data_IF_935045227715
#
_entry.id   IF_935045227715
#
_cell.length_a   1.000
_cell.length_b   1.000
_cell.length_c   1.000
_cell.angle_alpha   90.00
_cell.angle_beta   90.00
_cell.angle_gamma   90.00
#
_symmetry.space_group_name_H-M   'P 1'
#
loop_
_entity.id
_entity.type
_entity.pdbx_description
1 polymer ?
#
# COMPACT_ATOMS: atom_id res chain seq x y z
N UNK A 1 8.43 16.55 3.10
CA UNK A 1 7.45 16.13 3.56
C UNK A 1 7.06 15.67 2.81
N UNK A 2 6.06 14.15 3.29
CA UNK A 2 5.37 13.79 2.05
C UNK A 2 3.97 14.75 2.12
N UNK A 3 3.71 15.24 0.89
CA UNK A 3 2.38 16.16 0.38
C UNK A 3 1.79 14.75 0.00
N UNK A 4 0.15 14.91 -0.06
CA UNK A 4 -0.96 14.17 -0.79
C UNK A 4 -1.91 15.20 -1.41
N UNK A 5 -2.36 14.51 -2.55
CA UNK A 5 -3.29 15.67 -3.23
C UNK A 5 -4.51 14.20 -3.11
N UNK A 6 -5.34 15.32 -2.65
CA UNK A 6 -6.85 14.48 -2.06
C UNK A 6 -7.88 15.41 -2.99
N UNK A 7 -8.86 14.74 -2.97
CA UNK A 7 -10.21 15.38 -3.56
C UNK A 7 -10.75 15.84 -2.55
N UNK A 8 -11.08 17.02 -2.48
CA UNK A 8 -11.65 17.59 -1.96
C UNK A 8 -13.07 17.52 -1.10
N UNK A 9 -13.94 17.18 -2.19
CA UNK A 9 -15.47 16.61 -1.92
C UNK A 9 -15.46 15.37 -1.16
N UNK A 10 -14.41 14.66 -1.49
CA UNK A 10 -14.64 13.18 -0.81
C UNK A 10 -13.55 13.18 0.61
N UNK A 11 -12.48 13.86 0.62
CA UNK A 11 -12.05 14.39 2.22
C UNK A 11 -13.70 14.67 2.95
N UNK A 12 -14.28 15.49 2.68
CA UNK A 12 -15.86 16.19 3.14
C UNK A 12 -16.35 14.90 3.78
N UNK A 13 -17.00 13.95 2.44
CA UNK A 13 -17.73 13.09 2.57
C UNK A 13 -16.84 12.46 3.37
N UNK A 14 -15.90 11.54 3.36
CA UNK A 14 -15.12 10.66 4.37
C UNK A 14 -14.75 10.89 6.27
N UNK A 15 -14.93 12.60 5.77
CA UNK A 15 -14.94 13.09 7.58
C UNK A 15 -16.18 13.59 7.93
N UNK A 16 -17.33 13.18 7.28
CA UNK A 16 -18.84 13.71 7.65
C UNK A 16 -18.86 15.25 8.03
N UNK A 17 -17.86 15.78 7.06
CA UNK A 17 -18.06 17.59 7.63
C UNK A 17 -18.56 18.56 6.54
N UNK A 18 -19.43 19.53 6.89
CA UNK A 18 -19.55 20.81 5.88
C UNK A 18 -17.98 21.39 5.73
N UNK A 19 -17.41 22.25 5.12
CA UNK A 19 -16.49 23.29 5.09
C UNK A 19 -16.52 24.76 4.27
N UNK A 20 -17.78 24.11 3.25
CA UNK A 20 -18.36 25.66 2.19
C UNK A 20 -16.78 26.31 1.70
N UNK A 21 -15.60 25.56 1.56
CA UNK A 21 -14.84 26.07 0.65
C UNK A 21 -13.80 26.63 2.12
N UNK A 22 -13.88 26.70 2.77
CA UNK A 22 -12.83 27.32 4.00
C UNK A 22 -11.93 26.22 3.92
N UNK A 23 -10.79 27.12 3.71
CA UNK A 23 -9.71 26.00 4.31
C UNK A 23 -9.00 26.34 5.29
N UNK A 24 -9.21 27.63 6.48
CA UNK A 24 -8.85 27.53 7.88
C UNK A 24 -9.27 26.79 8.92
N UNK A 25 -10.74 26.24 8.49
CA UNK A 25 -11.12 25.67 9.26
C UNK A 25 -10.70 23.75 8.82
N UNK A 26 -10.13 23.53 7.65
CA UNK A 26 -9.68 22.41 6.88
C UNK A 26 -8.26 22.44 8.02
N UNK A 27 -7.33 23.38 8.32
CA UNK A 27 -6.53 23.90 9.14
C UNK A 27 -6.31 22.96 10.34
N UNK A 28 -7.33 23.97 10.89
CA UNK A 28 -7.62 23.36 12.43
C UNK A 28 -8.08 22.08 12.36
N UNK A 29 -8.49 21.48 11.58
CA UNK A 29 -9.18 19.85 11.55
C UNK A 29 -7.27 19.07 11.30
N UNK A 30 -7.19 19.48 10.58
CA UNK A 30 -5.46 18.89 10.06
C UNK A 30 -4.48 19.33 11.45
N UNK A 31 -4.58 20.00 12.09
CA UNK A 31 -3.45 20.13 13.24
C UNK A 31 -3.71 19.07 14.07
N UNK A 32 -4.58 18.81 14.01
CA UNK A 32 -4.57 17.18 15.03
C UNK A 32 -3.71 16.37 14.51
N UNK A 33 -3.46 16.01 13.29
CA UNK A 33 -2.24 15.07 12.69
C UNK A 33 -1.07 15.72 12.24
N UNK A 34 -0.78 16.77 12.73
CA UNK A 34 0.23 17.56 12.14
C UNK A 34 -0.03 17.81 11.01
N UNK A 35 -0.56 18.09 10.03
CA UNK A 35 -0.81 18.17 8.61
C UNK A 35 -1.36 19.27 8.35
N UNK A 36 -1.12 20.10 7.19
CA UNK A 36 -1.51 21.64 6.85
C UNK A 36 -2.08 21.80 5.67
N UNK A 37 -2.75 22.53 4.91
CA UNK A 37 -2.81 22.61 3.33
C UNK A 37 -1.82 23.55 3.09
N UNK A 38 -1.44 22.62 1.82
CA UNK A 38 -0.04 23.92 1.19
C UNK A 38 -0.86 24.66 -0.13
N UNK A 39 -2.21 23.88 -0.65
CA UNK A 39 -2.81 24.90 -1.60
C UNK A 39 -4.22 24.17 -2.13
N UNK A 40 -5.25 24.73 -2.78
CA UNK A 40 -5.90 24.30 -2.97
C UNK A 40 -6.70 24.55 -4.45
N UNK A 41 -6.63 23.33 -5.42
CA UNK A 41 -6.80 23.54 -6.69
C UNK A 41 -8.40 23.89 -7.26
N UNK A 42 -8.68 24.86 -6.91
CA UNK A 42 -10.31 24.89 -6.96
C UNK A 42 -11.19 24.62 -8.40
N UNK A 43 -10.17 24.29 -9.83
CA UNK A 43 -10.60 23.90 -11.22
C UNK A 43 -10.65 22.27 -10.50
N UNK A 44 -9.74 21.65 -10.45
CA UNK A 44 -9.78 20.35 -9.85
C UNK A 44 -10.11 19.77 -9.35
N UNK A 45 -10.54 20.18 -8.12
CA UNK A 45 -11.27 20.37 -6.79
C UNK A 45 -10.46 19.41 -6.21
N UNK A 46 -9.37 20.03 -6.26
CA UNK A 46 -8.23 19.02 -5.25
C UNK A 46 -7.64 19.97 -4.09
N UNK A 47 -7.05 19.27 -2.59
CA UNK A 47 -6.21 20.07 -2.09
C UNK A 47 -5.03 18.96 -1.66
N UNK A 48 -4.16 19.73 -1.74
CA UNK A 48 -2.59 19.44 -1.60
C UNK A 48 -2.48 19.76 0.07
N UNK A 49 -2.49 18.65 0.80
CA UNK A 49 -2.02 18.32 2.55
C UNK A 49 -0.50 18.34 2.47
N UNK A 50 -0.05 18.90 3.07
CA UNK A 50 1.43 18.38 4.06
C UNK A 50 1.86 17.96 5.31
N UNK A 51 2.05 16.84 5.68
CA UNK A 51 2.10 15.43 6.58
C UNK A 51 3.57 16.36 6.86
N UNK A 52 3.44 16.71 8.58
CA UNK A 52 4.80 16.85 9.03
C UNK A 52 5.42 16.00 9.84
N UNK A 53 4.73 14.98 10.05
CA UNK A 53 4.85 13.87 10.49
C UNK A 53 5.35 12.63 9.51
N UNK A 54 6.31 12.53 9.13
CA UNK A 54 7.17 11.14 8.22
C UNK A 54 6.86 10.33 8.40
N UNK A 55 6.58 9.68 9.56
CA UNK A 55 6.65 8.49 10.95
C UNK A 55 5.22 7.52 10.71
N UNK A 56 4.26 8.75 9.56
CA UNK A 56 2.85 8.13 9.66
C UNK A 56 2.18 7.64 8.57
N UNK A 57 2.77 7.18 7.58
CA UNK A 57 2.56 6.55 6.97
C UNK A 57 0.76 5.53 6.14
N UNK A 58 0.14 5.99 7.18
CA UNK A 58 -1.12 5.65 7.39
C UNK A 58 -2.08 6.50 7.21
N UNK A 59 -1.45 7.87 7.55
CA UNK A 59 -2.13 9.23 7.00
C UNK A 59 -1.82 9.92 5.16
N UNK A 60 -1.31 8.92 4.73
CA UNK A 60 -1.15 9.19 3.50
C UNK A 60 -1.97 9.02 2.18
N UNK A 61 -2.91 8.96 2.54
CA UNK A 61 -3.94 8.46 1.71
C UNK A 61 -5.56 9.25 2.29
N UNK A 62 -6.70 9.39 1.81
CA UNK A 62 -7.75 10.39 2.03
C UNK A 62 -8.22 9.73 2.93
N UNK A 63 -8.18 7.83 2.92
CA UNK A 63 -8.97 7.23 3.84
C UNK A 63 -8.40 7.02 5.19
N UNK A 64 -7.19 7.07 5.21
CA UNK A 64 -6.35 6.80 6.52
C UNK A 64 -6.26 8.40 7.07
N UNK A 65 -6.04 9.25 6.67
CA UNK A 65 -6.30 10.59 6.95
C UNK A 65 -7.40 10.94 7.85
N UNK A 66 -8.76 10.34 6.91
CA UNK A 66 -10.21 10.51 7.36
C UNK A 66 -10.62 9.99 8.58
N UNK A 67 -10.07 8.55 8.25
CA UNK A 67 -9.77 7.20 9.55
C UNK A 67 -9.27 8.14 11.09
N UNK A 68 -8.11 8.79 10.94
CA UNK A 68 -7.67 9.68 12.40
C UNK A 68 -8.50 10.68 12.20
N UNK A 69 -8.98 11.73 11.72
CA UNK A 69 -9.13 12.47 12.08
C UNK A 69 -10.93 12.38 12.55
N UNK A 70 -11.44 11.28 12.09
CA UNK A 70 -12.55 11.28 12.65
C UNK A 70 -12.47 10.64 14.20
N UNK A 71 -11.21 10.17 14.90
CA UNK A 71 -11.33 10.06 15.82
C UNK A 71 -11.05 11.43 16.93
N UNK A 72 -10.11 12.27 16.54
CA UNK A 72 -10.01 13.38 17.10
C UNK A 72 -11.27 14.54 16.80
N UNK A 73 -12.19 13.68 15.95
CA UNK A 73 -13.47 14.97 15.86
C UNK A 73 -14.25 13.80 17.14
N UNK A 74 -14.39 13.28 17.44
CA UNK A 74 -14.77 12.04 18.52
C UNK A 74 -16.04 11.48 17.88
N UNK A 75 -16.04 11.26 16.88
CA UNK A 75 -17.06 10.73 15.59
C UNK A 75 -17.27 9.24 15.68
N UNK A 76 -15.51 8.52 15.83
CA UNK A 76 -15.02 7.18 15.62
C UNK A 76 -14.17 6.84 16.95
N UNK A 77 -14.61 6.48 17.92
CA UNK A 77 -13.70 6.48 19.26
C UNK A 77 -13.48 4.72 19.45
N UNK A 78 -12.10 4.74 19.60
CA UNK A 78 -11.87 3.20 20.28
C UNK A 78 -10.85 2.58 18.91
N UNK A 79 -10.23 1.51 18.92
CA UNK A 79 -9.32 0.56 18.12
C UNK A 79 -10.70 -0.03 16.83
N UNK A 80 -10.81 0.39 15.83
CA UNK A 80 -11.42 0.16 14.69
C UNK A 80 -11.12 -1.40 14.36
N UNK A 81 -11.96 -2.48 14.48
CA UNK A 81 -11.72 -3.60 14.20
C UNK A 81 -11.73 -4.12 12.71
N UNK A 82 -10.46 -4.60 12.24
CA UNK A 82 -10.20 -4.94 10.68
C UNK A 82 -10.21 -6.90 10.78
N UNK A 83 -10.69 -7.06 9.81
CA UNK A 83 -10.93 -8.88 9.65
C UNK A 83 -10.52 -9.03 8.54
N UNK A 84 -9.80 -10.03 7.72
CA UNK A 84 -9.68 -10.62 6.83
C UNK A 84 -10.04 -12.19 6.66
N UNK A 85 -10.93 -12.43 5.95
CA UNK A 85 -11.38 -13.71 5.41
C UNK A 85 -10.21 -14.75 5.41
N UNK A 86 -10.73 -15.97 4.95
CA UNK A 86 -9.75 -17.00 4.98
C UNK A 86 -8.92 -16.99 3.39
N UNK A 87 -8.04 -17.82 3.87
CA UNK A 87 -7.05 -17.74 2.60
C UNK A 87 -7.64 -18.32 1.22
N UNK A 88 -7.71 -17.45 0.31
CA UNK A 88 -8.30 -17.51 -1.39
C UNK A 88 -7.29 -17.76 -2.30
N UNK A 89 -6.06 -17.26 -2.31
CA UNK A 89 -5.01 -17.78 -3.20
C UNK A 89 -3.47 -18.39 -2.75
N UNK A 90 -2.74 -18.64 -3.16
CA UNK A 90 -1.53 -19.02 -2.83
C UNK A 90 -0.59 -18.68 -3.82
N UNK A 91 0.67 -18.18 -3.10
CA UNK A 91 1.90 -17.80 -3.65
C UNK A 91 3.25 -18.56 -3.64
N UNK A 92 3.37 -18.94 -4.52
CA UNK A 92 5.18 -20.27 -4.43
C UNK A 92 6.10 -19.00 -4.63
N UNK A 93 7.11 -19.21 -3.56
CA UNK A 93 8.41 -18.28 -3.97
C UNK A 93 9.54 -19.08 -4.13
N UNK A 94 10.43 -18.86 -5.11
CA UNK A 94 11.56 -19.33 -5.23
C UNK A 94 12.54 -19.15 -4.71
N UNK A 95 13.44 -19.90 -3.87
CA UNK A 95 14.56 -19.90 -3.52
C UNK A 95 15.92 -18.66 -3.77
N UNK A 96 15.91 -18.79 -5.34
CA UNK A 96 16.81 -17.78 -5.62
C UNK A 96 16.47 -16.39 -5.88
N UNK A 97 15.24 -15.89 -5.06
CA UNK A 97 14.67 -14.32 -4.52
C UNK A 97 15.59 -14.24 -3.62
N UNK A 98 16.37 -15.07 -2.52
CA UNK A 98 16.57 -14.59 -1.28
C UNK A 98 17.66 -13.45 -1.30
N UNK A 99 18.55 -13.44 -2.24
CA UNK A 99 20.02 -12.40 -2.50
C UNK A 99 19.41 -11.60 -3.14
N UNK A 100 18.51 -11.68 -3.88
CA UNK A 100 17.98 -10.72 -4.75
C UNK A 100 16.49 -9.63 -4.30
N UNK A 101 15.45 -10.23 -3.60
CA UNK A 101 14.34 -9.53 -3.44
C UNK A 101 13.40 -10.18 -2.77
N UNK A 102 13.85 -10.76 -1.55
CA UNK A 102 13.28 -12.14 -0.94
C UNK A 102 11.75 -12.28 -0.22
N UNK A 103 11.39 -11.02 -0.26
CA UNK A 103 10.02 -10.94 0.15
C UNK A 103 9.23 -10.69 -0.79
N UNK A 104 7.85 -11.09 -0.29
CA UNK A 104 6.08 -10.57 -0.77
C UNK A 104 5.09 -11.12 0.10
N UNK A 105 4.26 -10.32 0.36
CA UNK A 105 3.32 -10.40 0.71
C UNK A 105 1.72 -9.98 -0.11
N UNK A 106 1.30 -10.71 0.00
CA UNK A 106 -0.65 -10.39 -1.04
C UNK A 106 -1.70 -10.10 0.04
N UNK A 107 -2.82 -9.35 -0.83
CA UNK A 107 -4.09 -9.57 -0.36
C UNK A 107 -4.83 -9.43 -1.25
N UNK A 108 -5.95 -10.51 -0.64
CA UNK A 108 -7.56 -10.30 -2.12
C UNK A 108 -8.24 -9.36 -1.79
N UNK A 109 -9.09 -8.48 -1.66
CA UNK A 109 -10.06 -7.26 -1.87
C UNK A 109 -10.94 -7.46 -2.85
N UNK A 110 -12.17 -8.00 -2.45
CA UNK A 110 -13.50 -8.48 -3.02
C UNK A 110 -14.49 -7.10 -2.82
N UNK A 111 -15.60 -7.43 -3.80
CA UNK A 111 -16.77 -6.40 -3.78
C UNK A 111 -16.58 -5.00 -3.74
N UNK A 112 -15.23 -4.53 -4.52
CA UNK A 112 -14.65 -3.03 -4.17
C UNK A 112 -15.66 -1.93 -5.59
N UNK A 113 -16.23 -1.17 -5.32
CA UNK A 113 -16.67 -0.13 -6.26
C UNK A 113 -15.77 0.65 -6.50
N UNK A 114 -14.56 0.88 -7.20
CA UNK A 114 -14.40 1.82 -7.86
C UNK A 114 -14.74 2.98 -8.88
N UNK A 115 -14.59 3.98 -8.27
CA UNK A 115 -14.25 5.65 -9.35
C UNK A 115 -12.96 5.69 -9.61
N UNK A 116 -12.57 6.31 -10.72
CA UNK A 116 -11.48 7.43 -11.15
C UNK A 116 -11.09 7.94 -10.34
N UNK A 117 -12.18 8.35 -9.33
CA UNK A 117 -11.12 9.17 -7.82
C UNK A 117 -10.23 8.24 -6.91
N UNK A 118 -11.66 6.90 -6.73
CA UNK A 118 -10.79 6.36 -5.56
C UNK A 118 -9.16 5.21 -6.77
N UNK A 119 -9.45 5.08 -7.54
CA UNK A 119 -8.41 4.91 -8.60
C UNK A 119 -7.24 5.57 -8.42
N UNK A 120 -6.74 6.71 -8.89
CA UNK A 120 -6.03 8.27 -8.77
C UNK A 120 -6.16 7.67 -7.22
N UNK A 121 -6.36 7.89 -6.02
CA UNK A 121 -6.27 8.11 -4.89
C UNK A 121 -5.91 6.46 -4.22
N UNK A 122 -5.70 5.39 -4.96
CA UNK A 122 -4.91 4.30 -4.88
C UNK A 122 -3.79 4.83 -5.32
N UNK A 123 -3.52 5.10 -6.62
CA UNK A 123 -2.07 4.99 -7.38
C UNK A 123 -1.41 6.38 -6.37
N UNK A 124 -1.77 7.54 -6.12
CA UNK A 124 -1.23 7.99 -5.27
C UNK A 124 -0.84 7.76 -3.79
N UNK A 125 -1.52 6.78 -3.15
CA UNK A 125 -1.00 6.06 -2.02
C UNK A 125 0.00 5.56 -2.26
N UNK A 126 0.27 4.33 -3.28
CA UNK A 126 1.34 3.67 -3.84
C UNK A 126 2.42 4.63 -3.71
N UNK A 127 2.18 5.60 -4.61
CA UNK A 127 3.40 6.29 -4.94
C UNK A 127 4.05 6.80 -4.19
N UNK A 128 3.73 7.31 -3.15
CA UNK A 128 3.95 8.30 -1.62
C UNK A 128 4.68 6.96 -0.75
N UNK A 129 4.22 5.77 -1.01
CA UNK A 129 4.40 4.61 -0.04
C UNK A 129 5.60 3.82 -1.28
N UNK A 130 6.28 4.02 -1.98
CA UNK A 130 7.12 3.81 -2.60
C UNK A 130 8.31 4.52 -2.55
N UNK A 131 7.60 6.00 -3.14
CA UNK A 131 8.65 6.88 -2.76
C UNK A 131 9.27 6.85 -1.47
N UNK A 132 8.51 6.81 -0.62
CA UNK A 132 8.81 7.16 0.90
C UNK A 132 9.11 5.66 1.67
N UNK A 133 8.47 5.09 2.16
CA UNK A 133 8.66 3.97 2.57
C UNK A 133 9.14 3.01 2.31
N UNK A 134 9.23 3.22 0.92
CA UNK A 134 9.94 2.01 0.06
C UNK A 134 11.43 2.14 -0.38
N UNK A 135 11.90 3.66 -0.12
CA UNK A 135 12.76 4.03 -0.71
C UNK A 135 12.99 4.52 -2.28
N UNK A 136 11.87 4.54 -2.32
CA UNK A 136 12.39 4.67 -4.28
C UNK A 136 12.66 3.27 -4.53
N UNK A 137 11.29 2.61 -4.02
CA UNK A 137 11.28 0.64 -4.41
C UNK A 137 12.38 0.12 -3.85
N UNK A 138 13.32 0.21 -3.18
CA UNK A 138 14.71 -0.72 -3.07
C UNK A 138 14.19 -1.31 -1.71
N UNK A 139 13.13 -0.96 -1.01
CA UNK A 139 12.86 -1.96 0.31
C UNK A 139 11.47 -1.97 -0.32
N UNK A 140 10.62 -1.83 -0.58
CA UNK A 140 8.82 -2.03 -0.92
C UNK A 140 8.57 -1.63 -2.46
N UNK A 141 8.08 -2.45 -2.89
CA UNK A 141 7.15 -2.08 -4.87
C UNK A 141 5.63 -2.63 -4.25
N UNK A 142 5.19 -1.61 -4.72
CA UNK A 142 3.66 -2.13 -4.50
C UNK A 142 2.96 -2.27 -6.27
N UNK A 143 2.59 -3.89 -6.12
CA UNK A 143 1.23 -4.36 -7.54
C UNK A 143 -0.19 -4.18 -7.25
N UNK A 144 -0.84 -3.80 -8.12
CA UNK A 144 -2.75 -3.93 -8.08
C UNK A 144 -2.64 -4.37 -9.36
N UNK A 145 -3.76 -5.56 -8.88
CA UNK A 145 -4.20 -6.02 -10.67
C UNK A 145 -5.49 -6.64 -10.08
N UNK A 146 -6.29 -6.31 -11.54
CA UNK A 146 -7.51 -7.47 -11.41
C UNK A 146 -7.50 -8.88 -11.20
N UNK A 147 -7.85 -9.11 -10.53
CA UNK A 147 -7.70 -10.82 -9.71
C UNK A 147 -8.44 -11.19 -10.50
N UNK A 148 -9.65 -10.62 -11.23
CA UNK A 148 -10.21 -12.01 -12.62
C UNK A 148 -10.05 -12.27 -13.48
N UNK A 149 -8.83 -11.38 -13.70
CA UNK A 149 -8.10 -11.60 -14.85
C UNK A 149 -6.80 -13.06 -14.79
N UNK A 150 -6.77 -12.92 -13.13
CA UNK A 150 -5.44 -13.95 -12.64
C UNK A 150 -6.02 -14.93 -12.51
N UNK A 151 -5.19 -16.62 -12.53
CA UNK A 151 -5.35 -17.18 -12.87
C UNK A 151 -4.12 -18.20 -11.41
N UNK A 152 -4.33 -18.39 -10.12
CA UNK A 152 -3.98 -19.04 -9.20
C UNK A 152 -3.32 -20.58 -9.14
N UNK A 153 -2.11 -20.97 -8.88
CA UNK A 153 -1.36 -20.11 -8.12
C UNK A 153 -0.13 -19.16 -8.72
N UNK A 154 0.19 -17.85 -7.51
CA UNK A 154 0.70 -17.28 -8.16
C UNK A 154 2.15 -17.74 -8.42
N UNK A 155 3.15 -17.43 -9.20
CA UNK A 155 4.91 -18.10 -8.97
C UNK A 155 5.43 -16.21 -8.89
N UNK A 156 6.20 -16.05 -7.75
CA UNK A 156 6.86 -15.44 -7.64
C UNK A 156 8.72 -15.82 -7.99
N UNK A 157 9.29 -15.69 -8.77
CA UNK A 157 10.47 -16.12 -9.09
C UNK A 157 11.50 -15.38 -9.55
N UNK A 158 12.38 -16.07 -9.87
CA UNK A 158 13.64 -14.84 -10.57
C UNK A 158 14.17 -15.80 -12.34
N UNK A 159 14.22 -15.12 -13.15
CA UNK A 159 14.82 -15.37 -14.72
C UNK A 159 15.67 -14.90 -14.77
N UNK A 160 16.26 -15.24 -16.28
CA UNK A 160 17.50 -14.73 -16.82
C UNK A 160 16.44 -13.74 -17.47
N UNK A 161 17.63 -12.18 -17.86
CA UNK A 161 16.73 -10.96 -18.70
C UNK A 161 16.31 -11.69 -19.97
N UNK A 162 17.30 -12.39 -20.55
CA UNK A 162 16.90 -12.84 -21.99
C UNK A 162 15.61 -14.07 -22.08
N UNK A 163 15.16 -14.26 -21.33
CA UNK A 163 14.25 -15.64 -21.10
C UNK A 163 12.59 -14.93 -21.01
N UNK A 164 12.84 -13.88 -21.05
CA UNK A 164 11.50 -13.27 -20.82
C UNK A 164 11.23 -12.02 -21.33
N UNK A 165 9.73 -12.26 -22.33
CA UNK A 165 9.57 -11.10 -23.05
C UNK A 165 7.88 -10.33 -22.59
N UNK A 166 7.16 -9.26 -22.35
CA UNK A 166 5.99 -9.25 -22.09
C UNK A 166 5.56 -7.63 -22.37
N UNK A 167 4.60 -7.08 -22.89
CA UNK A 167 3.75 -6.15 -23.13
C UNK A 167 4.22 -5.22 -21.44
N UNK A 168 4.98 -4.19 -21.62
CA UNK A 168 4.62 -3.39 -20.17
C UNK A 168 3.53 -2.24 -20.42
N UNK A 169 3.27 -2.30 -19.21
CA UNK A 169 1.93 -1.23 -18.75
C UNK A 169 1.99 0.50 -19.30
N UNK A 170 1.28 0.63 -20.55
CA UNK A 170 1.31 2.15 -20.72
C UNK A 170 2.24 1.36 -22.04
N UNK A 171 2.67 0.37 -23.03
CA UNK A 171 3.32 -0.01 -23.99
C UNK A 171 2.16 -1.14 -24.96
N UNK A 172 2.44 -1.29 -26.20
CA UNK A 172 1.48 -1.67 -26.65
C UNK A 172 2.62 -3.59 -27.66
N UNK A 173 3.70 -2.93 -27.74
CA UNK A 173 5.07 -4.08 -27.86
C UNK A 173 5.63 -5.12 -27.02
N UNK A 174 5.66 -6.36 -27.16
CA UNK A 174 6.32 -7.16 -26.37
C UNK A 174 8.13 -6.82 -26.63
N UNK A 175 8.38 -6.52 -25.08
CA UNK A 175 9.90 -5.91 -25.05
C UNK A 175 10.25 -6.77 -23.79
N UNK A 176 11.56 -7.25 -23.85
CA UNK A 176 12.54 -8.04 -23.06
C UNK A 176 13.11 -7.23 -22.24
N UNK A 177 12.94 -8.33 -21.26
CA UNK A 177 13.48 -6.97 -19.80
C UNK A 177 13.98 -6.10 -19.64
N UNK A 178 15.80 -6.34 -20.52
CA UNK A 178 16.84 -5.33 -20.66
C UNK A 178 16.08 -4.43 -21.69
N UNK A 179 15.24 -4.53 -22.53
CA UNK A 179 14.63 -3.66 -23.55
C UNK A 179 13.93 -2.61 -22.47
N UNK A 180 12.89 -3.00 -21.40
CA UNK A 180 12.04 -2.55 -20.76
C UNK A 180 13.05 -1.78 -20.04
N UNK A 181 14.18 -1.96 -19.27
CA UNK A 181 15.08 -1.37 -18.84
C UNK A 181 15.90 0.03 -19.27
N UNK A 182 16.03 -0.14 -20.44
CA UNK A 182 16.45 1.02 -21.51
C UNK A 182 15.50 1.61 -21.68
N UNK A 183 14.40 1.09 -22.33
CA UNK A 183 13.28 2.18 -22.72
C UNK A 183 12.03 2.71 -21.84
N UNK A 184 11.51 1.79 -21.11
CA UNK A 184 10.45 2.13 -20.62
C UNK A 184 10.54 2.72 -19.27
N UNK A 185 9.60 3.98 -19.23
CA UNK A 185 10.50 5.13 -18.01
C UNK A 185 10.70 4.94 -16.89
N UNK A 186 9.78 3.82 -16.05
CA UNK A 186 10.13 2.70 -15.23
C UNK A 186 11.24 2.09 -15.17
N UNK A 187 11.65 1.76 -16.21
CA UNK A 187 13.01 1.02 -16.24
C UNK A 187 14.17 1.84 -15.92
N UNK A 188 13.97 2.71 -16.57
CA UNK A 188 14.79 3.94 -16.60
C UNK A 188 15.23 4.53 -15.11
N UNK A 189 14.25 4.53 -14.55
CA UNK A 189 13.83 4.79 -13.50
C UNK A 189 14.52 4.09 -12.16
N UNK A 190 13.83 2.90 -12.37
CA UNK A 190 14.41 2.20 -11.02
C UNK A 190 14.98 0.80 -11.57
N UNK A 191 15.48 0.81 -12.76
CA UNK A 191 16.60 -0.43 -13.31
C UNK A 191 17.84 -0.67 -12.59
N UNK A 192 17.95 0.31 -12.10
CA UNK A 192 19.64 0.09 -10.92
C UNK A 192 19.33 -0.72 -10.21
N UNK A 193 17.93 -0.99 -9.33
CA UNK A 193 17.65 -1.83 -8.28
C UNK A 193 17.95 -3.40 -8.80
N UNK A 194 17.49 -3.70 -9.68
CA UNK A 194 17.93 -5.25 -10.56
C UNK A 194 19.04 -5.54 -11.37
N UNK A 195 19.89 -4.56 -11.98
CA UNK A 195 20.46 -4.52 -12.78
C UNK A 195 21.69 -5.29 -12.27
N UNK A 196 22.24 -4.69 -11.36
CA UNK A 196 23.15 -5.29 -10.51
C UNK A 196 22.90 -7.13 -10.07
N UNK A 197 22.02 -7.75 -10.14
CA UNK A 197 22.34 -8.94 -9.84
C UNK A 197 21.76 -10.15 -11.75
N UNK A 198 22.27 -11.36 -11.60
CA UNK A 198 22.46 -12.20 -12.95
C UNK A 198 21.04 -12.52 -12.58
N UNK A 199 20.01 -12.43 -12.15
CA UNK A 199 18.56 -13.20 -12.16
C UNK A 199 17.61 -11.88 -11.61
N UNK A 200 16.67 -11.63 -12.46
CA UNK A 200 15.57 -10.52 -12.46
C UNK A 200 14.57 -11.06 -11.53
N UNK A 201 13.66 -10.51 -10.53
CA UNK A 201 12.11 -11.14 -10.26
C UNK A 201 11.13 -10.95 -10.72
N UNK A 202 10.74 -11.81 -10.67
CA UNK A 202 9.31 -12.12 -12.05
C UNK A 202 7.92 -12.58 -11.09
N UNK A 203 6.82 -11.70 -11.58
CA UNK A 203 5.95 -12.75 -11.25
C UNK A 203 4.73 -13.54 -11.70
N UNK A 204 4.26 -14.47 -11.73
CA UNK A 204 3.66 -15.17 -13.15
C UNK A 204 2.14 -15.59 -11.89
N UNK A 205 1.21 -15.67 -13.37
CA UNK A 205 0.25 -16.56 -13.15
C UNK A 205 0.16 -18.38 -13.69
N UNK A 206 -0.53 -19.13 -13.00
CA UNK A 206 -0.68 -20.68 -13.28
C UNK A 206 -0.37 -20.65 -14.51
N UNK A 207 -0.48 -20.23 -15.81
CA UNK A 207 -0.90 -20.07 -17.15
C UNK A 207 0.34 -19.84 -17.67
N UNK A 208 1.65 -18.91 -16.84
CA UNK A 208 2.79 -18.52 -16.78
C UNK A 208 2.65 -17.11 -18.05
N UNK A 209 1.11 -16.42 -17.82
CA UNK A 209 1.00 -15.20 -17.75
C UNK A 209 2.03 -14.05 -16.95
N UNK A 210 2.85 -13.26 -17.26
CA UNK A 210 3.17 -12.23 -16.54
C UNK A 210 2.71 -11.28 -16.26
N UNK A 211 2.12 -11.00 -14.62
CA UNK A 211 2.02 -10.03 -13.96
C UNK A 211 2.83 -8.81 -13.86
N UNK A 212 4.24 -9.08 -13.19
CA UNK A 212 4.63 -7.99 -13.37
C UNK A 212 6.33 -8.40 -13.49
N UNK A 213 7.27 -7.20 -13.45
CA UNK A 213 8.58 -7.14 -13.45
C UNK A 213 9.05 -6.64 -12.01
N UNK A 214 8.40 -7.12 -11.24
CA UNK A 214 8.81 -6.35 -9.70
C UNK A 214 10.70 -5.61 -9.63
N UNK A 215 10.99 -4.41 -9.17
CA UNK A 215 9.70 -3.30 -8.70
C UNK A 215 9.58 -2.57 -9.83
N UNK A 216 9.96 -2.73 -11.27
CA UNK A 216 9.88 -2.20 -12.01
C UNK A 216 8.38 -1.98 -12.84
N UNK A 217 7.90 -2.46 -13.11
CA UNK A 217 6.77 -2.40 -13.78
C UNK A 217 5.70 -3.63 -14.31
N UNK A 218 4.46 -3.48 -14.13
CA UNK A 218 3.71 -4.69 -14.31
C UNK A 218 3.31 -4.54 -15.95
N UNK A 219 2.29 -5.45 -16.45
CA UNK A 219 2.36 -6.27 -17.40
C UNK A 219 1.41 -5.33 -17.56
N UNK A 220 0.98 -4.93 -19.39
CA UNK A 220 -0.54 -4.18 -19.88
C UNK A 220 -1.46 -5.22 -19.55
N UNK A 221 -1.35 -6.36 -19.63
CA UNK A 221 -2.68 -7.41 -19.69
C UNK A 221 -3.31 -7.57 -18.70
N UNK A 222 -3.08 -7.29 -17.42
CA UNK A 222 -2.97 -8.32 -15.86
C UNK A 222 -2.91 -6.86 -14.97
N UNK A 223 -1.43 -5.71 -15.04
CA UNK A 223 -1.91 -4.82 -14.31
C UNK A 223 -2.64 -3.41 -14.17
N UNK A 224 -3.16 -3.50 -15.04
CA UNK A 224 -4.41 -2.64 -15.19
C UNK A 224 -5.54 -2.47 -14.31
N UNK A 225 -5.51 -1.68 -13.59
CA UNK A 225 -7.16 -1.58 -12.89
C UNK A 225 -8.35 -0.41 -13.92
N UNK A 226 -9.66 -1.29 -13.76
CA UNK A 226 -10.29 0.01 -13.95
C UNK A 226 -11.58 0.33 -13.38
N UNK A 227 -12.21 1.17 -13.63
CA UNK A 227 -13.77 1.22 -12.69
C UNK A 227 -14.24 0.12 -12.98
N UNK A 228 -14.32 -0.80 -13.87
CA UNK A 228 -14.92 -2.25 -13.66
C UNK A 228 -14.89 -3.01 -12.91
N UNK A 229 -13.21 -2.98 -12.47
CA UNK A 229 -12.45 -4.19 -11.35
C UNK A 229 -13.54 -4.14 -10.09
N UNK A 230 -13.35 -5.09 -9.77
CA UNK A 230 -14.81 -5.67 -8.51
C UNK A 230 -13.35 -6.62 -7.27
N UNK A 231 -12.86 -7.59 -7.96
CA UNK A 231 -11.83 -8.16 -7.43
C UNK A 231 -10.86 -7.79 -7.83
N UNK A 232 -9.50 -7.16 -6.55
CA UNK A 232 -8.02 -6.50 -6.95
C UNK A 232 -7.28 -8.21 -5.66
N UNK A 233 -6.44 -8.02 -6.52
CA UNK A 233 -4.76 -8.44 -5.68
C UNK A 233 -3.95 -7.57 -5.33
N UNK A 234 -3.95 -7.11 -4.29
CA UNK A 234 -2.42 -6.02 -4.14
C UNK A 234 -1.44 -7.32 -3.43
N UNK A 235 -0.53 -6.52 -4.27
CA UNK A 235 0.83 -7.24 -3.49
C UNK A 235 2.07 -6.66 -3.15
N UNK A 236 2.99 -6.61 -2.29
CA UNK A 236 3.94 -6.41 -2.49
C UNK A 236 4.83 -6.98 -1.45
N UNK A 237 6.45 -6.74 -2.79
CA UNK A 237 7.77 -7.14 -2.94
C UNK A 237 8.90 -6.56 -2.03
N UNK A 238 9.31 -7.22 -1.72
CA UNK A 238 10.68 -6.24 -0.41
C UNK A 238 11.78 -6.86 -0.33
N UNK A 239 12.56 -6.26 0.67
CA UNK A 239 13.77 -6.51 0.88
C UNK A 239 13.78 -6.97 2.55
N UNK A 240 12.63 -6.18 3.47
CA UNK A 240 12.89 -6.69 4.80
C UNK A 240 11.21 -6.83 4.74
N UNK A 241 10.67 -8.27 5.21
CA UNK A 241 9.27 -8.88 5.90
C UNK A 241 8.53 -7.84 6.20
N UNK A 242 8.71 -7.27 7.36
CA UNK A 242 7.93 -6.36 8.32
C UNK A 242 7.61 -4.88 7.20
N UNK A 243 8.34 -4.84 6.55
CA UNK A 243 8.15 -3.37 5.25
C UNK A 243 7.38 -3.46 4.41
N UNK A 244 7.23 -4.84 4.16
CA UNK A 244 6.28 -5.25 2.80
C UNK A 244 5.43 -5.27 3.53
N UNK A 245 4.77 -6.20 4.63
CA UNK A 245 3.81 -6.55 5.67
C UNK A 245 2.96 -5.51 5.78
N UNK A 246 3.75 -4.54 6.42
CA UNK A 246 3.01 -3.19 7.08
C UNK A 246 2.75 -1.95 5.36
N UNK A 247 3.45 -2.21 4.32
CA UNK A 247 3.26 -1.80 3.07
C UNK A 247 1.89 -2.28 3.05
N UNK A 248 1.60 -3.83 2.68
CA UNK A 248 0.35 -4.15 2.44
C UNK A 248 -0.72 -4.00 2.87
N UNK A 249 -0.63 -3.99 4.19
CA UNK A 249 -2.12 -3.59 5.50
C UNK A 249 -2.23 -1.94 5.14
N UNK A 250 -1.32 -0.99 5.12
CA UNK A 250 -1.91 0.32 4.62
C UNK A 250 -2.67 0.70 3.62
N UNK A 251 -2.17 -0.38 2.50
CA UNK A 251 -3.27 -0.24 1.01
C UNK A 251 -3.88 -1.11 0.73
N UNK A 252 -4.02 -2.57 1.93
CA UNK A 252 -5.46 -3.37 1.86
C UNK A 252 -6.37 -2.54 3.19
N UNK A 253 -6.12 -1.46 4.08
CA UNK A 253 -7.20 -1.18 5.01
C UNK A 253 -7.56 0.13 4.41
N UNK A 254 -6.92 1.11 3.52
CA UNK A 254 -7.85 2.06 2.67
C UNK A 254 -8.45 1.08 1.74
N UNK A 255 -8.19 0.30 1.00
CA UNK A 255 -9.39 -0.19 0.57
C UNK A 255 -10.37 -1.03 1.19
N UNK A 256 -10.33 -1.53 2.12
CA UNK A 256 -11.67 -1.77 3.25
C UNK A 256 -12.42 -0.70 3.75
N UNK A 257 -11.60 0.99 3.62
CA UNK A 257 -12.33 1.39 3.95
C UNK A 257 -13.27 2.50 2.74
N UNK A 258 -13.11 1.95 1.69
CA UNK A 258 -13.89 1.97 0.45
C UNK A 258 -14.98 0.92 -0.04
N UNK A 259 -15.05 -0.11 1.31
CA UNK A 259 -16.26 -0.89 1.21
C UNK A 259 -16.22 -2.55 0.65
N UNK A 260 -14.47 -2.49 0.29
CA UNK A 260 -13.42 -3.55 -0.17
C UNK A 260 -13.85 -4.72 1.02
N UNK A 261 -13.48 -6.10 0.64
CA UNK A 261 -13.92 -7.29 2.00
C UNK A 261 -12.71 -7.87 1.66
N UNK A 262 -11.53 -7.58 2.80
CA UNK A 262 -10.38 -8.13 2.29
C UNK A 262 -10.43 -9.81 2.50
N UNK A 263 -9.62 -11.13 1.99
CA UNK A 263 -9.16 -11.98 2.10
C UNK A 263 -7.98 -12.24 2.06
N UNK A 264 -7.64 -13.09 2.90
CA UNK A 264 -5.83 -13.57 3.03
C UNK A 264 -5.63 -14.48 1.89
N UNK A 265 -4.49 -14.64 1.71
CA UNK A 265 -3.18 -15.17 0.67
C UNK A 265 -2.43 -16.58 1.68
N UNK A 266 -1.64 -17.02 1.13
CA UNK A 266 -1.40 -18.05 1.46
C UNK A 266 0.45 -18.04 0.84
N UNK A 267 1.38 -17.57 1.66
CA UNK A 267 2.69 -17.46 0.80
C UNK A 267 3.81 -18.66 1.21
N UNK A 268 3.94 -20.04 0.43
CA UNK A 268 4.76 -20.42 0.44
C UNK A 268 6.40 -20.18 0.26
N UNK A 269 6.82 -19.82 1.26
CA UNK A 269 8.83 -19.87 1.05
C UNK A 269 9.16 -21.45 1.12
N UNK A 270 10.33 -21.25 0.50
CA UNK A 270 11.26 -22.41 0.11
C UNK A 270 11.58 -22.91 1.67
N UNK A 271 11.78 -24.33 1.91
CA UNK A 271 12.36 -24.82 3.22
C UNK A 271 13.98 -24.64 3.28
N UNK A 272 14.30 -24.02 3.51
CA UNK A 272 16.09 -23.47 3.93
C UNK A 272 16.49 -22.39 4.71
N UNK A 273 17.73 -22.28 5.35
CA UNK A 273 18.17 -21.78 6.37
C UNK A 273 17.85 -20.14 6.66
N UNK A 274 17.59 -19.54 4.98
CA UNK A 274 17.39 -18.28 4.89
C UNK A 274 16.24 -17.67 5.25
N UNK A 275 15.36 -18.52 5.23
CA UNK A 275 13.50 -17.96 5.50
C UNK A 275 13.10 -18.52 6.70
N UNK A 276 13.02 -17.94 7.44
CA UNK A 276 11.96 -17.98 9.56
C UNK A 276 11.03 -19.11 8.95
N UNK A 277 10.13 -18.75 8.19
CA UNK A 277 9.30 -19.21 8.05
C UNK A 277 8.68 -20.27 6.33
N UNK A 278 8.29 -21.87 6.98
CA UNK A 278 8.11 -22.40 5.17
C UNK A 278 6.45 -21.36 4.77
N UNK A 279 5.79 -21.22 5.61
CA UNK A 279 4.11 -20.49 5.34
C UNK A 279 3.73 -19.81 6.13
N UNK A 280 3.85 -18.24 5.33
CA UNK A 280 3.24 -17.04 6.05
C UNK A 280 1.94 -17.09 5.19
N UNK A 281 0.85 -16.41 6.11
CA UNK A 281 -0.67 -15.98 6.14
C UNK A 281 -0.70 -14.43 6.22
N UNK A 282 -1.17 -13.50 4.79
CA UNK A 282 -1.28 -12.26 4.77
C UNK A 282 -2.41 -11.74 4.27
N UNK A 283 -3.32 -10.53 4.53
CA UNK A 283 -2.67 -9.75 4.93
C UNK A 283 -3.00 -10.09 6.56
N UNK A 284 -2.34 -9.45 7.82
CA UNK A 284 -2.02 -9.32 9.49
C UNK A 284 -2.55 -8.02 9.91
N UNK A 285 -3.99 -8.05 10.32
CA UNK A 285 -4.53 -7.02 11.06
C UNK A 285 -4.52 -7.45 12.30
N UNK A 286 -3.64 -8.16 12.79
CA UNK A 286 -3.62 -8.35 14.88
C UNK A 286 -3.14 -7.50 15.58
N UNK A 287 -4.05 -7.21 16.23
CA UNK A 287 -3.81 -5.61 17.40
C UNK A 287 -2.78 -6.19 18.28
N UNK A 288 -1.83 -4.97 18.76
CA UNK A 288 -0.78 -4.93 19.93
C UNK A 288 -1.05 -4.28 20.90
N UNK A 289 -0.91 -4.66 22.05
CA UNK A 289 -1.19 -4.44 23.39
C UNK A 289 0.23 -3.49 23.97
N UNK A 290 -0.29 -2.14 24.35
CA UNK A 290 0.90 -1.43 25.45
C UNK A 290 0.61 -1.13 26.66
N UNK A 291 0.96 -1.26 27.51
CA UNK A 291 0.54 -0.81 28.96
C UNK A 291 1.22 0.36 29.45
N UNK A 292 0.67 1.14 30.04
CA UNK A 292 0.91 3.04 30.32
C UNK A 292 0.80 3.26 31.55
N UNK A 293 2.00 3.34 32.43
CA UNK A 293 2.21 3.74 33.65
C UNK A 293 1.28 4.90 33.67
N UNK A 294 -0.24 5.66 34.73
CA UNK A 294 -0.27 6.60 34.73
C UNK A 294 0.65 7.80 35.50
N UNK A 295 0.80 6.86 36.39
CA UNK A 295 2.49 7.83 37.37
C UNK A 295 3.37 8.65 36.33
N UNK A 296 4.11 7.69 35.64
CA UNK A 296 5.21 7.93 34.75
C UNK A 296 4.41 8.52 33.37
N UNK A 297 3.39 8.60 33.27
CA UNK A 297 2.74 9.39 31.88
C UNK A 297 2.65 11.19 32.68
N UNK A 298 1.91 10.70 33.50
CA UNK A 298 1.93 12.36 34.67
C UNK A 298 3.42 13.13 34.95
N UNK A 299 4.28 12.38 35.27
CA UNK A 299 5.46 12.48 35.66
C UNK A 299 6.23 13.40 33.86
N UNK A 300 6.67 12.80 33.36
CA UNK A 300 6.77 13.36 31.85
C UNK A 300 6.05 13.83 31.14
N UNK A 301 4.75 14.15 31.45
CA UNK A 301 4.25 15.28 30.43
C UNK A 301 3.95 16.56 31.76
N UNK A 302 4.47 15.99 32.79
CA UNK A 302 3.81 17.41 33.60
C UNK A 302 2.50 17.76 34.05
N UNK A 303 1.83 16.81 33.58
CA UNK A 303 -0.02 16.55 34.10
C UNK A 303 -0.29 16.49 35.02
N UNK A 304 -1.53 16.28 35.44
CA UNK A 304 -2.47 15.30 36.61
C UNK A 304 -3.94 14.65 35.83
N UNK A 305 -3.62 13.69 35.37
CA UNK A 305 -4.58 12.90 34.53
C UNK A 305 -4.87 11.70 35.18
N UNK A 306 -6.77 11.55 35.44
CA UNK A 306 -6.61 10.06 35.61
C UNK A 306 -6.36 9.08 34.63
N UNK A 307 -6.14 8.02 34.79
CA UNK A 307 -6.24 6.66 33.85
C UNK A 307 -7.55 6.80 32.92
N UNK A 308 -8.86 7.58 33.52
CA UNK A 308 -10.17 7.41 32.25
C UNK A 308 -9.99 9.00 31.45
N UNK A 309 -9.10 9.89 31.84
CA UNK A 309 -9.02 11.39 31.04
C UNK A 309 -7.32 10.33 30.25
N UNK A 310 -6.46 9.58 30.32
CA UNK A 310 -5.31 9.76 29.65
C UNK A 310 -6.12 8.27 28.41
N UNK A 311 -6.91 7.41 28.68
CA UNK A 311 -7.64 6.46 27.86
C UNK A 311 -8.17 7.35 27.26
N UNK A 312 -9.33 8.52 26.95
CA UNK A 312 -10.08 9.12 26.53
C UNK A 312 -9.27 9.87 25.55
N UNK A 313 -8.04 9.90 25.92
CA UNK A 313 -7.03 11.16 24.66
C UNK A 313 -5.91 10.09 24.14
N UNK A 314 -5.91 9.04 24.08
CA UNK A 314 -5.23 7.63 23.38
C UNK A 314 -6.80 7.28 21.98
#
# INVERSE_FOLDING_TARGET
MPTIDVDYLELQRLLNVNLNGNMEKLDDILAYVKAEVKGFDEKEGSVSIEMKDTNRPDLWSVEGLSRALRGYLGQEKGIKAYSAGKSVLEVNVNPNLFGIRPYICCAVVKDIHLSDGIIKGIMHLQDKLDQTHGRSRQKTSIGIYNLDLIKPPIEYTAVKPAEVRFVPLGFSEKMGLDEILEKHPKGQEYGHIVKKNPLYPMLYDSEGKVLSFPPIINSNDLGKITEESRNLLVEVTGTLHKTVLNTLNLVTLALIDRGGKAYSTTIHYPKSSEYTEDTVVTPDFSNRRFELNVKETNRLLGLKLSAEQISDAL
#
